data_IF_237198332458
#
_entry.id   IF_237198332458
#
_cell.length_a   1.000
_cell.length_b   1.000
_cell.length_c   1.000
_cell.angle_alpha   90.00
_cell.angle_beta   90.00
_cell.angle_gamma   90.00
#
_symmetry.space_group_name_H-M   'P 1'
#
loop_
_entity.id
_entity.type
_entity.pdbx_description
1 polymer ?
#
# COMPACT_ATOMS: atom_id res chain seq x y z
N UNK A 1 20.56 -3.67 10.47
CA UNK A 1 20.13 -4.04 11.78
C UNK A 1 18.32 -3.87 12.21
N UNK A 2 17.80 -4.83 12.89
CA UNK A 2 16.42 -4.57 13.36
C UNK A 2 15.93 -3.20 13.84
N UNK A 3 17.24 -2.75 14.75
CA UNK A 3 16.55 -1.19 14.71
C UNK A 3 16.61 -0.39 13.65
N UNK A 4 17.48 -0.46 12.61
CA UNK A 4 17.70 0.30 11.83
C UNK A 4 16.55 0.05 10.84
N UNK A 5 15.87 -1.30 10.61
CA UNK A 5 14.56 -1.68 9.83
C UNK A 5 13.60 -0.65 10.13
N UNK A 6 13.35 -1.06 11.96
CA UNK A 6 12.00 -0.87 12.37
C UNK A 6 12.01 0.93 12.66
N UNK A 7 12.97 1.94 12.09
CA UNK A 7 13.00 2.96 12.06
C UNK A 7 12.97 3.72 10.70
N UNK A 8 13.18 2.77 9.40
CA UNK A 8 12.63 2.65 8.32
C UNK A 8 11.09 3.03 7.83
N UNK A 9 10.96 2.05 9.22
CA UNK A 9 8.90 1.88 8.84
C UNK A 9 8.22 3.01 8.88
N UNK A 10 8.96 4.03 9.18
CA UNK A 10 8.38 5.33 9.30
C UNK A 10 8.06 6.22 8.25
N UNK A 11 8.89 5.57 6.90
CA UNK A 11 9.43 5.92 5.43
C UNK A 11 9.11 5.16 4.78
N UNK A 12 8.70 5.35 3.30
CA UNK A 12 8.60 4.58 2.27
C UNK A 12 9.53 4.87 1.17
N UNK A 13 10.46 4.58 0.22
CA UNK A 13 10.82 5.18 -1.11
C UNK A 13 11.10 4.11 -1.88
N UNK A 14 10.55 4.24 -2.86
CA UNK A 14 10.49 3.44 -4.10
C UNK A 14 10.12 3.64 -5.81
N UNK A 15 9.62 2.76 -6.47
CA UNK A 15 9.27 3.21 -7.54
C UNK A 15 7.52 3.03 -8.12
N UNK A 16 7.09 4.09 -8.58
CA UNK A 16 5.47 3.88 -8.74
C UNK A 16 4.73 2.99 -9.65
N UNK A 17 3.66 2.16 -9.29
CA UNK A 17 3.00 1.24 -10.40
C UNK A 17 1.91 1.94 -9.97
N UNK A 18 1.40 2.50 -11.36
CA UNK A 18 -0.35 3.44 -11.19
C UNK A 18 -0.89 2.76 -12.15
N UNK A 19 -2.42 2.78 -11.17
CA UNK A 19 -3.66 2.26 -11.70
C UNK A 19 -4.36 3.51 -11.63
N UNK A 20 -5.79 3.27 -11.64
CA UNK A 20 -6.92 3.91 -12.16
C UNK A 20 -7.92 3.91 -11.01
N UNK A 21 -8.82 4.46 -11.49
CA UNK A 21 -10.36 4.11 -10.30
C UNK A 21 -11.05 3.43 -9.94
N UNK A 22 -11.48 2.94 -9.35
CA UNK A 22 -12.22 1.38 -8.54
C UNK A 22 -11.60 0.13 -8.76
N UNK A 23 -10.16 0.46 -8.74
CA UNK A 23 -9.19 -1.32 -8.25
C UNK A 23 -10.06 -1.44 -7.29
N UNK A 24 -10.88 -2.97 -7.50
CA UNK A 24 -11.83 -3.66 -6.86
C UNK A 24 -10.89 -4.91 -6.12
N UNK A 25 -11.68 -5.23 -5.07
CA UNK A 25 -10.60 -6.27 -4.42
C UNK A 25 -10.34 -7.57 -5.20
N UNK A 26 -11.30 -7.77 -5.65
CA UNK A 26 -11.20 -9.04 -7.17
C UNK A 26 -10.03 -8.87 -8.02
N UNK A 27 -10.00 -7.13 -8.33
CA UNK A 27 -8.70 -7.45 -9.31
C UNK A 27 -7.71 -7.13 -8.43
N UNK A 28 -7.38 -7.28 -7.61
CA UNK A 28 -6.13 -7.07 -6.44
C UNK A 28 -5.65 -8.34 -5.90
N UNK A 29 -6.82 -9.28 -5.65
CA UNK A 29 -6.39 -10.79 -5.90
C UNK A 29 -7.47 -11.56 -5.97
N UNK A 30 -7.61 -12.45 -7.20
CA UNK A 30 -8.80 -12.99 -8.13
C UNK A 30 -9.50 -13.75 -6.92
N UNK A 31 -10.94 -13.81 -7.04
CA UNK A 31 -11.55 -15.81 -6.07
C UNK A 31 -10.94 -16.79 -6.13
N UNK A 32 -10.54 -16.77 -7.68
CA UNK A 32 -9.71 -18.02 -7.58
C UNK A 32 -8.77 -18.39 -6.72
N UNK A 33 -8.21 -17.57 -5.87
CA UNK A 33 -7.13 -17.97 -4.71
C UNK A 33 -7.62 -17.43 -3.74
N UNK A 34 -8.74 -17.34 -3.39
CA UNK A 34 -9.04 -17.30 -2.17
C UNK A 34 -8.88 -18.54 -0.81
N UNK A 35 -8.81 -19.49 -1.12
CA UNK A 35 -8.59 -20.31 -0.79
C UNK A 35 -7.43 -20.56 0.01
N UNK A 36 -6.61 -20.23 -0.14
CA UNK A 36 -5.36 -20.36 0.46
C UNK A 36 -5.01 -19.14 1.16
N UNK A 37 -4.07 -19.36 2.48
CA UNK A 37 -3.73 -18.00 3.51
C UNK A 37 -2.12 -17.92 3.26
N UNK A 38 -1.62 -18.11 2.13
CA UNK A 38 0.12 -18.48 1.88
C UNK A 38 0.19 -17.26 1.47
N UNK A 39 1.22 -16.47 1.77
CA UNK A 39 1.31 -14.48 1.71
C UNK A 39 2.15 -14.97 0.47
N UNK A 40 2.82 -15.38 0.33
CA UNK A 40 3.84 -15.94 -0.92
C UNK A 40 2.77 -15.98 -2.27
N UNK A 41 1.99 -17.09 -1.98
CA UNK A 41 0.92 -17.45 -3.05
C UNK A 41 0.00 -16.56 -3.51
N UNK A 42 -0.79 -15.74 -2.33
CA UNK A 42 -1.23 -14.52 -2.73
C UNK A 42 -0.42 -13.56 -3.00
N UNK A 43 0.89 -13.38 -3.17
CA UNK A 43 1.60 -12.24 -3.41
C UNK A 43 1.83 -12.45 -5.17
N UNK A 44 2.32 -13.93 -5.08
CA UNK A 44 2.61 -14.49 -7.06
C UNK A 44 1.46 -14.04 -8.17
N UNK A 45 0.29 -13.99 -7.30
CA UNK A 45 -1.14 -13.33 -8.07
C UNK A 45 -1.92 -12.41 -7.91
N UNK A 46 -0.65 -11.43 -7.23
CA UNK A 46 -1.29 -9.83 -6.96
C UNK A 46 -1.33 -8.96 -7.97
N UNK A 47 -2.92 -8.53 -8.26
CA UNK A 47 -3.00 -8.11 -9.69
C UNK A 47 -2.67 -7.97 -10.81
N UNK A 48 -3.04 -9.85 -10.76
CA UNK A 48 -3.19 -10.55 -12.28
C UNK A 48 -3.63 -10.30 -13.57
N UNK A 49 -5.05 -10.07 -12.91
CA UNK A 49 -6.02 -9.88 -13.71
C UNK A 49 -5.81 -8.15 -14.13
N UNK A 50 -5.46 -6.99 -13.17
CA UNK A 50 -5.27 -5.67 -14.56
C UNK A 50 -3.63 -6.11 -15.00
N UNK A 51 -3.02 -6.20 -14.47
CA UNK A 51 -1.30 -5.85 -14.62
C UNK A 51 -0.53 -6.91 -14.61
N UNK A 52 -0.47 -8.23 -15.26
CA UNK A 52 0.20 -9.40 -15.04
C UNK A 52 1.70 -9.30 -14.87
N UNK A 53 2.38 -8.18 -15.19
CA UNK A 53 3.55 -8.15 -15.09
C UNK A 53 3.84 -7.34 -13.97
N UNK A 54 2.95 -7.32 -12.78
CA UNK A 54 3.21 -6.53 -11.87
C UNK A 54 3.87 -7.16 -10.69
N UNK A 55 3.77 -8.24 -11.00
CA UNK A 55 5.00 -9.52 -9.95
C UNK A 55 5.99 -9.98 -10.74
N UNK A 56 6.25 -9.49 -11.86
CA UNK A 56 7.82 -9.31 -11.93
C UNK A 56 8.60 -7.91 -11.44
N UNK A 57 7.68 -6.89 -12.24
CA UNK A 57 8.57 -5.71 -11.79
C UNK A 57 8.49 -5.19 -10.48
N UNK A 58 7.70 -5.46 -9.53
CA UNK A 58 7.39 -4.80 -8.14
C UNK A 58 9.26 -5.61 -7.45
N UNK A 59 9.53 -4.40 -6.88
CA UNK A 59 10.43 -4.57 -5.87
C UNK A 59 10.09 -4.28 -4.60
N UNK A 60 10.66 -4.74 -3.74
CA UNK A 60 10.61 -4.52 -2.10
C UNK A 60 11.45 -3.14 -2.16
N UNK A 61 10.00 -2.61 -1.53
CA UNK A 61 9.58 -0.88 -1.36
C UNK A 61 8.96 -0.20 -1.70
N UNK A 62 8.70 -0.96 -2.86
CA UNK A 62 7.95 0.24 -4.11
C UNK A 62 6.51 0.21 -3.52
N UNK A 63 6.16 1.66 -4.38
CA UNK A 63 4.81 1.56 -4.22
C UNK A 63 3.48 1.80 -5.04
N UNK A 64 2.23 1.38 -4.35
CA UNK A 64 1.19 1.60 -5.49
C UNK A 64 0.64 3.33 -5.61
N UNK A 65 0.13 3.60 -6.55
CA UNK A 65 -0.61 5.18 -6.63
C UNK A 65 -1.79 4.80 -7.48
N UNK A 66 -3.43 5.23 -6.94
CA UNK A 66 -4.22 4.94 -7.79
C UNK A 66 -5.07 5.92 -7.52
N UNK A 67 -6.50 6.47 -8.03
CA UNK A 67 -7.07 7.51 -7.83
C UNK A 67 -8.62 6.98 -6.98
N UNK A 68 -9.72 7.41 -7.58
CA UNK A 68 -10.63 7.23 -6.53
C UNK A 68 -11.22 5.41 -6.08
N UNK A 69 -11.30 5.53 -4.87
CA UNK A 69 -12.35 4.20 -4.44
C UNK A 69 -11.09 3.08 -4.39
N UNK A 70 -9.85 2.88 -4.28
CA UNK A 70 -9.27 1.83 -4.30
C UNK A 70 -9.58 0.61 -3.23
N UNK A 71 -9.61 -0.32 -3.64
CA UNK A 71 -10.33 -1.42 -3.03
C UNK A 71 -11.33 -1.83 -2.46
N UNK A 72 -12.53 -1.32 -3.39
CA UNK A 72 -13.97 -1.36 -3.54
C UNK A 72 -13.91 -2.77 -3.37
N UNK A 73 -15.56 -3.57 -3.51
CA UNK A 73 -15.85 -4.31 -3.76
C UNK A 73 -16.32 -5.16 -2.73
N UNK A 74 -15.86 -6.02 -3.01
CA UNK A 74 -16.11 -7.51 -1.32
C UNK A 74 -14.80 -7.42 -0.61
N UNK A 75 -15.25 -7.50 1.05
CA UNK A 75 -14.29 -7.13 1.79
C UNK A 75 -13.80 -8.46 1.83
N UNK A 76 -12.03 -8.03 1.33
CA UNK A 76 -11.56 -9.60 1.45
C UNK A 76 -10.38 -8.75 1.45
N UNK A 77 -9.87 -9.77 2.93
CA UNK A 77 -8.57 -9.30 3.56
C UNK A 77 -7.85 -9.56 3.21
N UNK A 78 -7.59 -10.50 2.37
CA UNK A 78 -6.88 -11.38 0.87
C UNK A 78 -5.76 -9.94 0.17
N UNK A 79 -6.88 -9.43 -0.11
CA UNK A 79 -6.95 -8.14 -0.74
C UNK A 79 -5.04 -7.28 -0.42
N UNK A 80 -5.31 -6.85 0.76
CA UNK A 80 -4.39 -6.46 1.77
C UNK A 80 -3.17 -6.81 1.57
N UNK A 81 -3.35 -7.90 2.07
CA UNK A 81 -2.13 -9.21 2.46
C UNK A 81 -1.25 -9.48 1.05
N UNK A 82 -2.23 -9.54 0.32
CA UNK A 82 -1.43 -9.74 -1.57
C UNK A 82 -0.51 -8.72 -1.41
N UNK A 83 -1.31 -7.23 -1.12
CA UNK A 83 -0.17 -6.30 -1.90
C UNK A 83 0.82 -5.90 -0.98
N UNK A 84 0.90 -6.21 0.53
CA UNK A 84 2.11 -5.77 1.51
C UNK A 84 2.80 -7.71 0.89
N UNK A 85 2.38 -8.55 0.81
CA UNK A 85 3.29 -9.70 0.88
C UNK A 85 3.96 -9.40 -0.69
N UNK A 86 3.38 -8.99 -1.55
CA UNK A 86 4.44 -8.80 -2.50
C UNK A 86 5.24 -7.55 -2.67
N UNK A 87 5.50 -6.64 -1.37
CA UNK A 87 7.12 -6.41 -1.36
C UNK A 87 6.24 -4.54 -1.21
N UNK A 88 5.16 -4.31 -1.55
CA UNK A 88 4.40 -2.54 -1.39
C UNK A 88 4.75 -2.33 -0.21
N UNK A 89 5.45 -1.00 -0.26
CA UNK A 89 5.45 -0.74 1.14
C UNK A 89 4.68 0.38 1.78
N UNK A 90 3.74 0.84 0.69
CA UNK A 90 2.89 2.13 0.50
C UNK A 90 1.90 2.17 -0.49
N UNK A 91 0.43 2.31 -0.38
CA UNK A 91 -0.29 2.58 -1.35
C UNK A 91 -0.93 4.18 -1.17
N UNK A 92 -0.97 4.78 -2.03
CA UNK A 92 -1.39 6.38 -2.12
C UNK A 92 -2.76 6.25 -3.00
N UNK A 93 -3.63 6.80 -2.61
CA UNK A 93 -4.88 7.17 -3.45
C UNK A 93 -5.69 8.02 -2.90
N UNK A 94 -6.46 8.58 -4.05
CA UNK A 94 -7.53 9.64 -3.72
C UNK A 94 -8.53 9.47 -2.70
N UNK A 95 -9.42 8.53 -2.91
CA UNK A 95 -10.27 7.98 -1.90
C UNK A 95 -9.61 6.50 -1.58
N UNK A 96 -10.05 5.61 -0.88
CA UNK A 96 -10.12 4.27 0.16
C UNK A 96 -11.29 3.70 0.27
N UNK A 97 -11.79 2.27 -0.39
CA UNK A 97 -13.22 1.86 0.37
C UNK A 97 -12.66 1.64 1.71
N UNK A 98 -13.82 1.79 2.64
CA UNK A 98 -13.53 1.89 4.05
C UNK A 98 -13.05 0.69 4.49
N UNK A 99 -14.19 -0.30 4.05
CA UNK A 99 -13.16 -1.70 4.73
C UNK A 99 -11.65 -1.80 4.03
N UNK A 100 -11.65 -1.69 3.11
CA UNK A 100 -10.00 -2.17 2.73
C UNK A 100 -9.33 -1.00 3.94
N UNK A 101 -9.49 -0.16 3.59
CA UNK A 101 -8.61 1.31 4.53
C UNK A 101 -8.39 0.48 5.87
N UNK A 102 -9.64 -0.27 6.70
CA UNK A 102 -9.47 -0.86 7.76
C UNK A 102 -8.92 -2.31 7.85
N UNK A 103 -9.04 -3.03 7.07
CA UNK A 103 -8.23 -4.14 6.58
C UNK A 103 -6.62 -3.87 6.55
N UNK A 104 -6.45 -2.78 5.51
CA UNK A 104 -5.08 -2.81 5.64
C UNK A 104 -4.25 -2.23 6.47
N UNK A 105 -4.68 -1.42 7.90
CA UNK A 105 -4.26 -0.58 8.58
C UNK A 105 -3.90 -1.94 9.80
N UNK A 106 -5.03 -2.47 9.76
CA UNK A 106 -4.83 -3.95 10.52
C UNK A 106 -4.28 -5.25 10.45
N UNK A 107 -3.64 -5.06 9.29
CA UNK A 107 -2.52 -6.14 9.04
C UNK A 107 -1.09 -5.45 8.61
N UNK A 108 -0.61 -3.78 8.86
CA UNK A 108 0.45 -3.09 8.87
C UNK A 108 0.71 -2.83 7.71
N UNK A 109 -0.66 -2.76 6.53
CA UNK A 109 -0.18 -1.84 5.13
C UNK A 109 0.12 -0.80 4.96
N UNK A 110 0.66 0.27 5.07
CA UNK A 110 0.69 1.96 5.20
C UNK A 110 -0.41 2.28 3.81
N UNK A 111 -1.42 3.10 4.18
CA UNK A 111 -2.33 3.88 3.07
C UNK A 111 -1.82 5.39 3.51
N UNK A 112 -2.25 6.05 2.52
CA UNK A 112 -2.68 7.46 2.25
C UNK A 112 -3.51 7.85 1.29
N UNK A 113 -4.40 8.71 1.97
CA UNK A 113 -5.12 9.57 1.04
C UNK A 113 -4.64 10.91 0.63
N UNK A 114 -4.62 11.22 -0.70
CA UNK A 114 -3.74 12.41 -1.55
C UNK A 114 -4.10 12.42 -2.82
N UNK A 115 -5.39 13.35 -3.08
CA UNK A 115 -6.33 13.84 -4.36
C UNK A 115 -4.60 13.95 -5.17
N UNK A 116 -3.52 15.28 -4.85
CA UNK A 116 -2.83 15.80 -5.17
C UNK A 116 -1.91 14.87 -5.89
N UNK A 117 -1.45 14.25 -4.98
CA UNK A 117 -0.58 12.82 -5.23
C UNK A 117 -1.03 11.78 -6.22
N UNK A 118 -2.35 11.65 -5.83
CA UNK A 118 -2.75 10.23 -7.14
C UNK A 118 -2.64 10.86 -8.22
N UNK A 119 -3.13 12.12 -8.59
CA UNK A 119 -3.44 12.93 -9.69
C UNK A 119 -2.05 12.88 -10.24
N UNK A 120 -1.55 13.36 -9.57
CA UNK A 120 0.30 13.95 -10.40
C UNK A 120 1.39 13.21 -10.64
N UNK A 121 1.29 11.96 -9.55
CA UNK A 121 2.10 10.86 -9.71
C UNK A 121 1.88 10.29 -10.92
N UNK A 122 3.04 9.80 -11.82
CA UNK A 122 2.85 8.94 -12.89
C UNK A 122 3.91 7.20 -12.75
N UNK A 123 2.75 6.67 -13.21
CA UNK A 123 4.11 5.10 -13.30
C UNK A 123 5.47 5.25 -13.78
N UNK A 124 6.28 4.74 -12.72
CA UNK A 124 7.86 4.63 -12.60
C UNK A 124 8.58 5.93 -11.94
N UNK A 125 7.26 6.59 -11.47
CA UNK A 125 8.12 8.02 -10.64
C UNK A 125 8.62 7.43 -9.76
N UNK A 126 9.80 8.03 -9.30
CA UNK A 126 10.30 7.17 -8.15
C UNK A 126 9.91 8.65 -6.74
N UNK A 127 9.32 8.11 -5.82
CA UNK A 127 8.64 8.57 -4.62
C UNK A 127 9.25 8.09 -3.13
N UNK A 128 9.39 8.99 -2.52
CA UNK A 128 9.81 9.28 -1.14
C UNK A 128 8.43 9.06 -0.06
N UNK A 129 7.58 8.99 0.53
CA UNK A 129 6.97 9.79 1.78
C UNK A 129 7.29 9.17 3.28
N UNK A 130 7.62 10.55 3.83
CA UNK A 130 7.43 10.47 5.17
C UNK A 130 6.13 10.08 6.40
N UNK A 131 5.62 9.42 6.63
CA UNK A 131 4.54 9.12 7.54
C UNK A 131 4.31 10.12 9.01
N UNK A 132 5.14 10.01 9.49
CA UNK A 132 5.26 11.41 10.54
C UNK A 132 4.67 12.51 10.27
N UNK A 133 5.22 13.06 9.29
CA UNK A 133 4.60 14.61 8.47
C UNK A 133 3.67 14.38 7.69
N UNK A 134 3.54 13.15 6.81
CA UNK A 134 2.42 13.08 5.73
C UNK A 134 3.02 13.73 4.46
N UNK A 135 4.46 14.16 4.43
CA UNK A 135 5.07 14.67 3.09
C UNK A 135 4.95 13.49 2.00
N UNK A 136 4.82 13.57 1.13
CA UNK A 136 5.29 12.92 -0.57
C UNK A 136 5.63 14.04 -1.34
N UNK A 137 7.18 13.23 -1.63
CA UNK A 137 8.23 13.54 -2.09
C UNK A 137 8.15 13.01 -3.60
N UNK A 138 8.31 13.36 -4.40
CA UNK A 138 8.32 13.26 -6.00
C UNK A 138 9.62 12.91 -5.98
N UNK A 139 10.35 12.54 -6.37
CA UNK A 139 11.50 12.61 -6.65
C UNK A 139 12.29 12.92 -7.96
N UNK A 140 11.20 11.68 -9.12
CA UNK A 140 11.41 11.96 -10.50
C UNK A 140 11.27 13.39 -10.96
N UNK A 141 10.28 14.00 -10.01
CA UNK A 141 9.44 15.28 -10.96
C UNK A 141 9.93 16.82 -10.02
N UNK A 142 10.49 16.00 -8.55
CA UNK A 142 11.65 16.98 -8.26
C UNK A 142 10.31 17.93 -7.30
N UNK A 143 9.33 17.63 -6.99
CA UNK A 143 8.18 18.27 -6.28
C UNK A 143 7.52 17.45 -4.85
N UNK A 144 6.74 18.02 -4.30
CA UNK A 144 5.85 17.51 -3.03
C UNK A 144 4.77 17.55 -2.81
N UNK A 145 4.04 17.05 -1.93
CA UNK A 145 2.88 16.79 -1.78
C UNK A 145 2.12 16.69 -0.55
N UNK A 146 1.13 16.69 0.04
CA UNK A 146 1.02 17.09 1.52
C UNK A 146 -0.17 15.76 1.94
N UNK A 147 0.11 15.18 2.52
CA UNK A 147 -1.41 14.13 3.06
C UNK A 147 -1.65 14.33 4.46
N UNK A 148 -2.61 14.37 4.94
CA UNK A 148 -2.85 13.99 6.50
C UNK A 148 -1.92 12.67 7.07
N UNK A 149 -0.98 13.42 8.02
CA UNK A 149 -0.13 12.18 8.96
C UNK A 149 -0.68 11.48 9.43
N UNK A 150 -0.28 9.94 9.84
CA UNK A 150 -0.99 9.54 10.83
C UNK A 150 -1.57 9.55 12.37
N UNK A 151 -2.35 9.10 13.09
CA UNK A 151 -2.33 9.33 14.43
C UNK A 151 -1.29 8.73 15.10
N UNK A 152 -1.21 8.71 16.13
CA UNK A 152 0.03 8.21 16.54
C UNK A 152 0.31 6.30 16.60
N UNK A 153 -1.48 5.91 17.61
CA UNK A 153 -1.88 4.77 17.14
C UNK A 153 -2.02 4.28 16.22
N UNK A 154 -2.28 5.02 15.32
CA UNK A 154 -2.57 4.48 14.04
C UNK A 154 -0.83 3.80 13.21
N UNK A 155 0.63 4.83 13.58
CA UNK A 155 1.63 4.55 13.76
C UNK A 155 2.19 3.20 14.15
N UNK A 156 1.67 3.07 15.24
CA UNK A 156 1.98 2.05 16.07
C UNK A 156 1.80 0.66 15.35
N UNK A 157 0.43 1.03 15.43
CA UNK A 157 0.21 -0.45 14.60
C UNK A 157 0.97 -0.81 13.12
N UNK A 158 0.92 0.20 12.02
CA UNK A 158 2.09 -0.20 11.23
C UNK A 158 2.81 -0.06 11.57
N UNK A 159 3.50 -0.14 12.56
CA UNK A 159 5.43 -0.17 12.60
C UNK A 159 5.30 -1.60 13.50
N UNK A 160 4.44 -2.03 14.09
CA UNK A 160 4.35 -3.41 14.59
C UNK A 160 3.39 -4.63 13.52
N UNK A 161 3.38 -4.33 12.26
CA UNK A 161 2.96 -4.95 11.40
C UNK A 161 1.48 -5.51 11.20
N UNK A 162 0.56 -4.69 12.37
CA UNK A 162 -0.43 -4.84 12.00
C UNK A 162 -1.10 -4.85 13.59
N UNK A 163 -2.56 -4.84 13.71
CA UNK A 163 -3.18 -4.44 14.81
C UNK A 163 -2.90 -5.84 16.25
N UNK A 164 -2.92 -6.97 15.34
CA UNK A 164 -2.80 -8.24 15.90
C UNK A 164 -1.14 -7.91 17.07
N UNK A 165 -0.66 -8.03 15.87
CA UNK A 165 1.07 -7.79 16.41
C UNK A 165 1.49 -6.82 17.35
N UNK A 166 0.44 -5.47 17.20
CA UNK A 166 0.66 -4.81 18.71
C UNK A 166 -0.09 -4.65 19.80
N UNK A 167 -1.16 -5.97 19.84
CA UNK A 167 -1.78 -6.07 20.95
C UNK A 167 -0.83 -7.45 21.46
N UNK A 168 0.24 -7.96 20.78
CA UNK A 168 1.34 -8.83 21.85
C UNK A 168 2.08 -8.14 22.19
N UNK A 169 2.51 -8.20 23.70
CA UNK A 169 3.22 -7.36 24.78
C UNK A 169 3.12 -8.15 25.58
#
# INVERSE_FOLDING_TARGET
SSAASDVYKRQAHGTVHKYGDNVDTDVIIPARYLNTADHKELASHCMEDIDKDFVKNVKDGDIIVANMNFGCGSSREHAPIAIKASGISCVIASTFARIFYRNAINIGLAILECDEAAKDIENGNEVEVDFDTGVITNVTKGCTYKAEPFPEFIKDIINKGGLLNSLKK
#
